data_IF_432785339869
#
_entry.id   IF_432785339869
#
_cell.length_a   1.000
_cell.length_b   1.000
_cell.length_c   1.000
_cell.angle_alpha   90.00
_cell.angle_beta   90.00
_cell.angle_gamma   90.00
#
_symmetry.space_group_name_H-M   'P 1'
#
loop_
_entity.id
_entity.type
_entity.pdbx_description
1 polymer ?
#
# COMPACT_ATOMS: atom_id res chain seq x y z
N UNK A 1 -20.09 -4.52 -7.76
CA UNK A 1 -19.35 -5.49 -6.21
C UNK A 1 -18.53 -3.54 -6.38
N UNK A 2 -17.93 -3.28 -4.98
CA UNK A 2 -17.43 -2.44 -4.64
C UNK A 2 -15.86 -2.47 -4.29
N UNK A 3 -15.02 -2.26 -5.06
CA UNK A 3 -13.64 -2.10 -4.72
C UNK A 3 -13.49 -1.95 -3.12
N UNK A 4 -13.08 -2.61 -2.85
CA UNK A 4 -12.18 -2.56 -1.06
C UNK A 4 -11.25 -1.85 -1.15
N UNK A 5 -11.04 -1.06 -0.16
CA UNK A 5 -10.36 -0.05 0.00
C UNK A 5 -8.63 -0.94 0.69
N UNK A 6 -7.57 -0.57 1.02
CA UNK A 6 -6.41 -0.98 1.37
C UNK A 6 -6.16 -0.54 2.60
N UNK A 7 -5.80 -1.03 3.70
CA UNK A 7 -6.24 -0.89 4.99
C UNK A 7 -5.00 -1.05 5.42
N UNK A 8 -4.24 -0.21 7.07
CA UNK A 8 -3.28 -0.97 7.88
C UNK A 8 -2.32 -1.34 7.11
N UNK A 9 -1.93 -3.33 7.53
CA UNK A 9 -1.10 -3.74 6.93
C UNK A 9 -1.12 -3.90 5.55
N UNK A 10 -2.38 -4.18 5.06
CA UNK A 10 -2.10 -4.38 3.67
C UNK A 10 -1.92 -3.39 2.64
N UNK A 11 -1.94 -2.41 3.26
CA UNK A 11 -1.37 -1.02 2.63
C UNK A 11 -0.16 -0.91 2.84
N UNK A 12 0.44 -0.54 4.03
CA UNK A 12 1.61 -0.70 4.04
C UNK A 12 2.36 -2.18 2.71
N UNK A 13 1.84 -3.23 2.55
CA UNK A 13 2.70 -4.56 2.15
C UNK A 13 2.62 -3.29 0.29
N UNK A 14 1.58 -3.36 0.34
CA UNK A 14 1.49 -2.75 -1.16
C UNK A 14 2.57 -1.33 -1.84
N UNK A 15 2.52 -0.62 -0.31
CA UNK A 15 3.49 0.50 -0.41
C UNK A 15 4.91 -0.22 -0.97
N UNK A 16 5.11 -1.24 0.25
CA UNK A 16 6.46 -1.69 0.47
C UNK A 16 6.94 -2.44 -0.79
N UNK A 17 6.07 -2.74 -1.62
CA UNK A 17 6.27 -3.46 -3.17
C UNK A 17 6.53 -2.73 -4.29
N UNK A 18 6.30 -1.09 -4.26
CA UNK A 18 6.41 -0.64 -4.78
C UNK A 18 5.47 -0.16 -6.11
N UNK A 19 4.32 -0.78 -5.87
CA UNK A 19 3.10 -1.36 -6.99
C UNK A 19 2.14 0.08 -6.74
N UNK A 20 1.68 -0.02 -8.20
CA UNK A 20 0.84 1.19 -7.77
C UNK A 20 -0.61 0.59 -8.63
N UNK A 21 -1.62 1.28 -8.05
CA UNK A 21 -3.22 0.94 -8.52
C UNK A 21 -3.23 2.14 -9.69
N UNK A 22 -3.54 1.55 -11.18
CA UNK A 22 -4.51 2.93 -11.85
C UNK A 22 -6.10 2.23 -11.30
N UNK A 23 -6.83 3.54 -11.34
CA UNK A 23 -7.70 3.36 -10.46
C UNK A 23 -9.12 4.22 -11.31
N UNK A 24 -10.28 3.80 -11.36
CA UNK A 24 -11.47 4.37 -12.21
C UNK A 24 -12.12 5.17 -10.79
N UNK A 25 -12.39 6.49 -10.88
CA UNK A 25 -12.98 6.81 -9.29
C UNK A 25 -14.72 7.70 -10.37
N UNK A 26 -15.56 7.10 -10.01
CA UNK A 26 -16.50 7.86 -10.21
C UNK A 26 -17.89 8.19 -9.28
N UNK A 27 -19.26 8.91 -9.94
CA UNK A 27 -20.11 9.18 -9.05
C UNK A 27 -21.16 7.90 -8.81
N UNK A 28 -21.91 7.57 -8.19
CA UNK A 28 -22.87 6.44 -8.19
C UNK A 28 -23.86 6.22 -9.75
N UNK A 29 -23.71 6.83 -10.04
CA UNK A 29 -24.57 7.05 -11.24
C UNK A 29 -23.65 6.41 -12.43
N UNK A 30 -22.20 6.38 -11.89
CA UNK A 30 -21.48 5.72 -13.25
C UNK A 30 -20.78 6.48 -13.92
N UNK A 31 -20.79 7.86 -14.32
CA UNK A 31 -20.50 9.32 -15.38
C UNK A 31 -20.60 10.59 -14.77
N UNK A 32 -19.98 11.44 -15.10
CA UNK A 32 -18.77 11.70 -15.44
C UNK A 32 -17.74 10.44 -14.46
N UNK A 33 -16.55 10.14 -15.08
CA UNK A 33 -15.67 9.07 -14.12
C UNK A 33 -14.51 9.88 -14.83
N UNK A 34 -13.07 9.15 -13.36
CA UNK A 34 -11.67 9.83 -13.78
C UNK A 34 -10.99 8.62 -13.37
N UNK A 35 -9.50 8.62 -14.71
CA UNK A 35 -8.77 7.64 -14.28
C UNK A 35 -7.57 8.57 -14.11
N UNK A 36 -6.90 7.62 -13.14
CA UNK A 36 -5.68 7.75 -12.17
C UNK A 36 -4.77 6.98 -11.63
N UNK A 37 -3.43 7.29 -11.21
CA UNK A 37 -2.69 6.30 -10.31
C UNK A 37 -2.68 6.58 -9.10
N UNK A 38 -2.36 5.52 -8.21
CA UNK A 38 -1.81 5.98 -7.02
C UNK A 38 -0.97 4.78 -6.43
N UNK A 39 -0.22 4.87 -5.30
CA UNK A 39 -0.18 3.94 -4.44
C UNK A 39 -0.44 4.00 -3.59
N UNK A 40 -1.34 4.99 -2.83
CA UNK A 40 -2.23 5.00 -1.61
C UNK A 40 -3.59 5.19 -1.79
N UNK A 41 -4.18 3.95 -2.43
CA UNK A 41 -5.39 4.13 -3.38
C UNK A 41 -6.67 4.72 -1.60
N UNK A 42 -6.02 4.40 -0.74
CA UNK A 42 -6.82 5.41 0.35
C UNK A 42 -6.99 7.06 0.62
N UNK A 43 -5.64 7.17 0.75
CA UNK A 43 -5.16 8.68 0.63
C UNK A 43 -6.32 9.22 -0.76
N UNK A 44 -5.89 8.92 -1.90
CA UNK A 44 -6.50 8.93 -2.99
C UNK A 44 -7.76 9.26 -2.88
N UNK A 45 -8.60 8.02 -2.41
CA UNK A 45 -10.50 8.34 -1.87
C UNK A 45 -10.61 9.18 -0.98
N UNK A 46 -9.70 9.55 -0.22
CA UNK A 46 -9.74 10.31 0.58
C UNK A 46 -10.05 11.64 0.09
N UNK A 47 -9.04 12.46 -0.65
CA UNK A 47 -9.18 13.54 -1.01
C UNK A 47 -9.97 13.65 -2.23
N UNK A 48 -10.25 12.43 -3.25
CA UNK A 48 -11.17 12.13 -3.76
C UNK A 48 -12.80 12.48 -3.39
N UNK A 49 -13.02 12.35 -2.03
CA UNK A 49 -14.15 12.93 -1.43
C UNK A 49 -14.35 13.92 -0.89
N UNK A 50 -13.34 14.68 -0.71
CA UNK A 50 -13.04 16.03 -0.15
C UNK A 50 -13.98 16.70 -1.28
N UNK A 51 -13.05 16.53 -2.43
CA UNK A 51 -13.17 17.42 -3.97
C UNK A 51 -15.16 16.41 -4.65
N UNK A 52 -15.64 15.71 -4.37
CA UNK A 52 -16.54 14.54 -4.39
C UNK A 52 -17.25 14.09 -3.59
N UNK A 53 -18.07 14.65 -2.52
CA UNK A 53 -18.75 13.50 -1.53
C UNK A 53 -18.91 12.31 -1.58
N UNK A 54 -19.96 11.95 -2.54
CA UNK A 54 -20.25 10.77 -2.85
C UNK A 54 -19.71 10.35 -4.57
N UNK A 55 -18.39 10.41 -4.68
CA UNK A 55 -17.40 9.81 -5.59
C UNK A 55 -17.45 7.83 -4.68
N UNK A 56 -17.08 7.07 -5.44
CA UNK A 56 -16.45 5.62 -5.01
C UNK A 56 -15.54 5.25 -5.83
N UNK A 57 -14.49 4.28 -5.60
CA UNK A 57 -13.60 3.52 -6.62
C UNK A 57 -14.54 2.71 -7.20
N UNK A 58 -14.26 2.78 -8.43
CA UNK A 58 -14.97 1.57 -9.20
C UNK A 58 -14.28 0.36 -9.38
N UNK A 59 -13.23 1.03 -9.82
CA UNK A 59 -12.35 -0.65 -10.14
C UNK A 59 -11.17 0.30 -9.94
N UNK A 60 -9.91 -0.78 -9.47
CA UNK A 60 -8.06 -0.93 -9.77
C UNK A 60 -7.51 -1.73 -10.06
N UNK A 61 -6.70 -1.65 -10.32
CA UNK A 61 -5.72 -2.89 -11.04
C UNK A 61 -4.09 -2.38 -10.87
N UNK A 62 -3.71 -3.24 -10.22
CA UNK A 62 -2.33 -3.07 -9.82
C UNK A 62 -1.13 -3.40 -10.77
N UNK A 63 -0.60 -2.19 -10.95
CA UNK A 63 1.01 -2.58 -11.94
C UNK A 63 2.67 -2.61 -10.88
N UNK A 64 3.63 -2.83 -11.45
CA UNK A 64 4.76 -3.00 -10.81
C UNK A 64 5.33 -1.77 -10.52
N UNK A 65 4.95 -0.62 -11.27
CA UNK A 65 5.51 0.51 -10.72
C UNK A 65 4.40 1.87 -11.33
N UNK A 66 4.72 2.91 -10.66
CA UNK A 66 3.73 4.15 -10.08
C UNK A 66 3.93 4.89 -12.37
N UNK A 67 5.18 4.69 -12.99
CA UNK A 67 5.52 5.31 -14.06
C UNK A 67 4.50 4.51 -15.01
N UNK A 68 4.66 3.11 -15.09
CA UNK A 68 3.76 1.90 -15.87
C UNK A 68 2.40 2.64 -15.37
N UNK A 69 1.65 3.04 -14.10
CA UNK A 69 0.05 3.04 -13.90
C UNK A 69 -0.38 4.46 -14.58
N UNK A 70 1.01 5.28 -14.32
CA UNK A 70 0.82 6.54 -14.72
C UNK A 70 0.50 7.07 -16.30
N UNK A 71 1.53 6.10 -17.27
CA UNK A 71 1.27 5.97 -18.36
C UNK A 71 0.08 5.34 -19.20
N UNK A 72 -0.30 4.16 -18.25
CA UNK A 72 -1.55 4.07 -18.72
C UNK A 72 -2.78 4.85 -18.49
N UNK A 73 -2.63 5.35 -17.22
CA UNK A 73 -4.05 6.37 -16.76
C UNK A 73 -3.79 7.24 -17.79
N UNK A 74 -2.70 8.34 -18.38
CA UNK A 74 -2.58 9.17 -19.37
C UNK A 74 -3.02 8.89 -20.88
N UNK A 75 -2.70 7.78 -21.16
CA UNK A 75 -3.11 7.26 -22.29
C UNK A 75 -4.86 7.14 -22.15
N UNK A 76 -5.50 6.89 -21.82
CA UNK A 76 -6.84 6.52 -21.12
C UNK A 76 -7.00 7.74 -21.28
N UNK A 77 -6.59 8.73 -20.50
CA UNK A 77 -6.98 10.35 -20.52
C UNK A 77 -6.72 11.02 -22.19
N UNK A 78 -5.93 10.43 -22.94
CA UNK A 78 -5.49 10.98 -24.27
C UNK A 78 -6.61 10.65 -25.17
N UNK A 79 -7.22 9.13 -24.82
CA UNK A 79 -7.83 8.55 -25.85
C UNK A 79 -9.76 8.63 -25.62
N UNK A 80 -10.17 9.29 -24.34
CA UNK A 80 -11.06 9.20 -24.17
C UNK A 80 -11.87 10.75 -24.10
N UNK A 81 -13.14 11.19 -24.44
CA UNK A 81 -13.75 12.26 -24.68
C UNK A 81 -13.93 12.99 -23.37
N UNK A 82 -13.67 14.29 -23.10
CA UNK A 82 -13.55 14.56 -21.79
C UNK A 82 -14.84 16.20 -21.53
N UNK A 83 -15.40 15.78 -20.00
CA UNK A 83 -16.10 17.46 -19.59
C UNK A 83 -15.77 18.23 -19.79
N UNK A 84 -16.10 19.72 -19.46
CA UNK A 84 -15.74 20.88 -19.90
C UNK A 84 -14.68 21.03 -18.36
N UNK A 85 -15.14 20.05 -17.52
CA UNK A 85 -14.22 19.93 -16.15
C UNK A 85 -13.07 19.35 -16.12
N UNK A 86 -12.04 18.81 -17.24
CA UNK A 86 -11.59 17.76 -17.37
C UNK A 86 -11.79 16.46 -17.11
N UNK A 87 -13.13 16.19 -16.75
CA UNK A 87 -13.35 14.51 -16.35
C UNK A 87 -13.83 13.96 -17.60
N UNK A 88 -13.50 12.66 -17.34
CA UNK A 88 -14.23 11.69 -18.56
C UNK A 88 -15.41 11.48 -18.49
N UNK A 89 -16.03 11.98 -19.66
CA UNK A 89 -17.32 12.22 -20.43
C UNK A 89 -18.02 10.66 -20.52
N UNK A 90 -17.15 9.39 -20.07
CA UNK A 90 -17.87 8.24 -20.20
C UNK A 90 -18.19 7.34 -18.64
N UNK A 91 -18.75 6.05 -19.25
CA UNK A 91 -18.81 5.48 -18.24
C UNK A 91 -17.69 5.01 -17.10
N UNK A 92 -17.58 4.43 -16.17
CA UNK A 92 -16.30 3.85 -15.32
C UNK A 92 -16.27 2.39 -16.32
N UNK A 93 -17.27 1.77 -16.61
CA UNK A 93 -17.12 0.60 -17.60
C UNK A 93 -16.26 0.93 -18.16
N UNK A 94 -16.56 1.65 -19.07
CA UNK A 94 -15.99 2.31 -20.30
C UNK A 94 -14.93 2.36 -20.54
N UNK A 95 -14.11 3.25 -19.08
CA UNK A 95 -12.86 3.36 -19.11
C UNK A 95 -12.27 2.52 -18.11
N UNK A 96 -12.70 1.26 -17.62
CA UNK A 96 -12.28 -0.35 -17.40
C UNK A 96 -11.97 -0.64 -18.34
N UNK A 97 -12.85 -0.85 -19.57
CA UNK A 97 -12.42 -1.70 -20.78
C UNK A 97 -11.15 -1.03 -21.65
N UNK A 98 -10.95 0.25 -21.36
CA UNK A 98 -9.80 1.23 -22.28
C UNK A 98 -8.72 0.75 -21.45
N UNK A 99 -8.73 0.56 -20.22
CA UNK A 99 -7.80 0.00 -19.16
C UNK A 99 -6.75 -0.75 -19.49
N UNK A 100 -7.69 -1.80 -19.75
CA UNK A 100 -7.61 -3.53 -20.25
C UNK A 100 -7.23 -3.70 -21.68
N UNK A 101 -7.68 -2.73 -22.43
CA UNK A 101 -7.22 -3.11 -23.88
C UNK A 101 -5.83 -2.51 -23.96
N UNK A 102 -5.37 -1.22 -23.41
CA UNK A 102 -4.10 -0.70 -23.11
C UNK A 102 -3.19 -1.25 -22.81
N UNK A 103 -3.11 -2.40 -21.71
CA UNK A 103 -2.29 -2.91 -21.05
C UNK A 103 -2.05 -4.05 -21.93
N UNK A 104 -3.58 -4.65 -22.25
CA UNK A 104 -2.97 -6.05 -23.38
C UNK A 104 -2.13 -5.36 -24.76
N UNK A 105 -2.40 -4.41 -25.45
CA UNK A 105 -2.05 -3.86 -26.34
C UNK A 105 0.13 -4.01 -26.46
N UNK A 106 0.31 -3.13 -24.88
CA UNK A 106 1.45 -2.92 -24.21
C UNK A 106 1.95 -4.43 -23.62
N UNK A 107 1.37 -5.37 -23.80
CA UNK A 107 1.45 -7.03 -23.09
C UNK A 107 2.17 -6.35 -21.75
N UNK A 108 1.30 -5.89 -20.99
CA UNK A 108 0.93 -5.38 -19.43
C UNK A 108 0.56 -6.40 -18.99
N UNK A 109 0.59 -7.39 -17.75
CA UNK A 109 -0.49 -8.27 -17.21
C UNK A 109 -0.64 -7.46 -15.69
N UNK A 110 -1.80 -6.94 -15.77
CA UNK A 110 -2.97 -6.56 -15.03
C UNK A 110 -3.43 -7.13 -13.81
N UNK A 111 -2.71 -6.90 -12.20
CA UNK A 111 -3.29 -7.85 -11.45
C UNK A 111 -4.71 -6.82 -10.94
N UNK A 112 -6.09 -7.54 -10.92
CA UNK A 112 -7.04 -7.01 -10.77
C UNK A 112 -6.80 -7.35 -9.35
N UNK A 113 -7.72 -5.63 -8.36
CA UNK A 113 -7.56 -5.57 -7.03
C UNK A 113 -8.09 -6.75 -6.04
N UNK A 114 -8.72 -7.56 -6.18
CA UNK A 114 -9.54 -8.70 -5.63
C UNK A 114 -8.00 -9.64 -5.58
N UNK A 115 -7.42 -9.66 -7.03
CA UNK A 115 -5.98 -11.05 -6.46
C UNK A 115 -4.85 -9.87 -6.37
N UNK A 116 -4.81 -8.89 -6.15
CA UNK A 116 -3.62 -8.57 -5.48
C UNK A 116 -4.30 -7.96 -3.76
N UNK A 117 -5.35 -7.83 -3.43
CA UNK A 117 -5.70 -7.93 -2.04
C UNK A 117 -5.61 -9.81 -1.22
N UNK A 118 -5.85 -10.64 -2.07
CA UNK A 118 -5.65 -11.75 -1.61
C UNK A 118 -4.33 -12.40 -1.88
N UNK A 119 -3.50 -12.53 -2.39
CA UNK A 119 -1.86 -12.13 -2.51
C UNK A 119 -1.36 -11.50 -0.96
N UNK A 120 -1.61 -10.32 -0.79
CA UNK A 120 -1.47 -9.06 0.35
C UNK A 120 -1.52 -9.80 1.39
N UNK A 121 -3.18 -10.33 2.12
CA UNK A 121 -3.36 -10.95 3.16
C UNK A 121 -3.28 -12.76 2.99
N UNK A 122 -2.56 -12.92 2.19
CA UNK A 122 -1.76 -14.44 2.30
C UNK A 122 -0.50 -13.93 3.12
N UNK A 123 0.16 -13.28 2.51
CA UNK A 123 1.71 -12.91 2.98
C UNK A 123 1.34 -12.27 4.03
N UNK A 124 0.77 -11.51 4.43
CA UNK A 124 0.41 -10.93 6.11
C UNK A 124 0.47 -11.88 6.78
N UNK A 125 -0.65 -12.70 6.62
CA UNK A 125 -0.90 -13.40 7.35
C UNK A 125 0.52 -14.60 7.17
N UNK A 126 1.05 -15.10 6.78
CA UNK A 126 2.57 -15.64 6.80
C UNK A 126 3.29 -14.91 7.90
N UNK A 127 3.50 -13.84 7.63
CA UNK A 127 4.49 -13.12 8.22
C UNK A 127 3.51 -13.25 9.92
N UNK A 128 2.87 -12.55 10.07
CA UNK A 128 2.20 -12.99 11.50
C UNK A 128 2.45 -14.80 12.23
N UNK A 129 2.02 -15.09 11.38
CA UNK A 129 2.53 -16.68 11.68
C UNK A 129 3.66 -17.23 11.90
N UNK A 130 4.98 -16.54 11.21
CA UNK A 130 5.91 -16.67 11.81
C UNK A 130 6.23 -16.25 12.90
N UNK A 131 6.09 -14.71 12.76
CA UNK A 131 6.24 -14.26 13.80
C UNK A 131 5.45 -14.88 15.55
N UNK A 132 4.52 -15.31 15.48
CA UNK A 132 3.77 -15.74 16.54
C UNK A 132 5.10 -17.13 16.72
N UNK A 133 4.91 -17.78 16.14
CA UNK A 133 5.97 -18.97 16.14
C UNK A 133 7.27 -18.68 16.56
N UNK A 134 8.03 -17.93 16.06
CA UNK A 134 9.37 -17.59 16.83
C UNK A 134 8.89 -16.83 18.12
N UNK A 135 7.72 -15.85 17.96
CA UNK A 135 7.54 -15.81 19.83
C UNK A 135 7.10 -17.22 21.00
N UNK A 136 6.69 -18.01 20.18
CA UNK A 136 6.25 -19.17 21.43
C UNK A 136 7.67 -20.05 21.54
N UNK A 137 8.80 -20.37 20.24
CA UNK A 137 10.04 -21.22 20.34
C UNK A 137 11.33 -19.88 21.33
N UNK A 138 10.54 -18.60 21.88
CA UNK A 138 11.62 -17.49 22.18
C UNK A 138 12.82 -17.36 21.28
N UNK A 139 12.59 -17.42 20.47
CA UNK A 139 13.39 -16.87 19.27
C UNK A 139 13.63 -15.39 18.77
N UNK A 140 12.53 -14.49 19.41
CA UNK A 140 12.41 -13.28 19.70
C UNK A 140 12.71 -12.63 21.37
N UNK A 141 13.82 -13.47 21.53
CA UNK A 141 14.28 -13.07 22.93
C UNK A 141 14.86 -11.57 22.95
N UNK A 142 15.91 -11.88 21.67
CA UNK A 142 16.83 -11.03 20.96
C UNK A 142 15.44 -9.36 21.35
N UNK A 143 14.91 -9.38 19.97
CA UNK A 143 14.06 -8.14 20.31
C UNK A 143 13.41 -7.79 21.59
N UNK A 144 13.13 -8.50 22.30
CA UNK A 144 12.89 -7.93 23.69
C UNK A 144 13.24 -7.51 24.90
N UNK A 145 14.99 -7.89 24.47
CA UNK A 145 16.19 -7.45 25.04
C UNK A 145 16.16 -6.06 24.18
N UNK A 146 16.10 -5.73 23.26
CA UNK A 146 16.06 -4.26 22.51
C UNK A 146 15.02 -3.47 22.94
N UNK A 147 14.11 -4.71 22.87
CA UNK A 147 13.26 -3.48 23.07
C UNK A 147 13.28 -2.91 24.22
N UNK A 148 13.82 -3.13 25.37
CA UNK A 148 13.31 -2.81 26.68
C UNK A 148 14.90 -1.95 26.84
N UNK A 149 15.80 -2.31 26.26
CA UNK A 149 16.91 -1.49 26.46
C UNK A 149 16.92 -0.24 25.33
N UNK A 150 16.51 -0.28 24.17
CA UNK A 150 15.83 1.64 23.90
C UNK A 150 14.83 1.96 24.27
N UNK A 151 13.36 1.61 24.98
CA UNK A 151 12.88 2.27 25.69
C UNK A 151 12.95 2.96 27.24
N UNK A 152 14.31 2.62 27.65
CA UNK A 152 15.02 2.85 29.21
C UNK A 152 15.38 3.95 28.39
N UNK A 153 16.47 4.05 27.29
CA UNK A 153 17.23 5.27 26.94
C UNK A 153 16.27 6.02 26.02
N UNK A 154 15.21 5.51 25.75
CA UNK A 154 14.44 6.38 25.03
C UNK A 154 13.63 7.56 26.13
N UNK A 155 13.48 7.00 26.88
CA UNK A 155 12.55 8.07 28.01
C UNK A 155 13.49 8.97 28.61
N UNK A 156 15.13 8.92 28.51
CA UNK A 156 15.81 9.76 28.84
C UNK A 156 16.15 11.46 27.84
N UNK A 157 15.38 10.84 26.95
CA UNK A 157 15.39 11.60 25.89
C UNK A 157 14.20 12.33 25.42
N UNK A 158 12.74 11.60 26.30
CA UNK A 158 12.03 12.06 26.37
C UNK A 158 10.68 11.51 24.95
N UNK A 159 11.35 10.15 24.31
CA UNK A 159 11.10 9.40 23.67
C UNK A 159 10.12 8.53 24.09
N UNK A 160 8.97 7.61 23.36
CA UNK A 160 8.41 6.56 23.77
C UNK A 160 7.79 5.97 22.52
N UNK A 161 7.22 4.78 22.70
CA UNK A 161 7.40 3.98 21.28
C UNK A 161 6.42 2.97 22.26
N UNK A 162 5.58 2.12 21.69
CA UNK A 162 4.91 1.00 22.45
C UNK A 162 5.45 -0.37 21.73
N UNK A 163 4.89 -1.71 22.65
CA UNK A 163 5.88 -2.87 22.07
C UNK A 163 4.72 -2.91 21.28
N UNK A 164 3.45 -2.61 20.85
CA UNK A 164 2.67 -2.76 19.70
C UNK A 164 3.24 -2.47 18.58
N UNK A 165 4.01 -1.07 18.86
CA UNK A 165 4.38 -0.16 17.76
C UNK A 165 5.64 -0.41 17.10
N UNK A 166 6.42 -1.24 18.09
CA UNK A 166 7.72 -1.71 17.68
C UNK A 166 7.17 -3.42 16.97
N UNK A 167 6.67 -4.19 17.48
CA UNK A 167 6.16 -5.21 16.74
C UNK A 167 5.41 -4.79 15.52
N UNK A 168 4.91 -3.93 15.29
CA UNK A 168 4.57 -3.97 13.98
C UNK A 168 5.69 -3.42 12.85
N UNK A 169 6.73 -2.24 13.63
CA UNK A 169 7.75 -2.12 12.75
C UNK A 169 8.81 -3.39 12.26
N UNK A 170 8.31 -4.37 13.71
CA UNK A 170 8.75 -5.82 13.42
C UNK A 170 7.83 -6.28 12.15
N UNK A 171 6.92 -6.31 12.08
CA UNK A 171 5.98 -6.74 10.84
C UNK A 171 6.83 -6.28 9.49
N UNK A 172 6.62 -4.99 9.62
CA UNK A 172 7.37 -4.31 8.42
C UNK A 172 8.42 -4.55 7.53
N UNK A 173 9.28 -5.06 8.27
CA UNK A 173 10.65 -5.02 8.10
C UNK A 173 11.26 -6.31 7.13
N UNK A 174 10.36 -7.56 8.44
CA UNK A 174 9.76 -8.92 8.20
C UNK A 174 9.58 -8.68 6.69
N UNK A 175 8.14 -8.58 6.44
CA UNK A 175 7.71 -8.23 5.01
C UNK A 175 8.36 -7.75 4.00
N UNK A 176 8.77 -6.69 4.32
CA UNK A 176 10.19 -6.24 3.34
C UNK A 176 10.94 -7.27 2.72
N UNK A 177 11.89 -7.80 3.81
CA UNK A 177 12.70 -8.90 3.33
C UNK A 177 11.96 -9.82 2.23
N UNK A 178 10.75 -10.57 2.81
CA UNK A 178 10.17 -11.63 2.01
C UNK A 178 9.85 -10.90 0.67
N UNK A 179 9.87 -9.68 0.44
CA UNK A 179 9.53 -9.02 -0.60
C UNK A 179 10.78 -9.52 -1.50
N UNK A 180 11.62 -8.10 -0.73
CA UNK A 180 12.81 -7.29 -1.43
C UNK A 180 14.14 -9.27 -1.50
N UNK A 181 14.69 -9.86 -0.95
CA UNK A 181 15.11 -10.76 -0.80
C UNK A 181 14.58 -12.23 -0.92
N UNK A 182 12.94 -12.89 -1.06
CA UNK A 182 12.34 -14.25 -0.89
C UNK A 182 12.97 -14.71 0.77
N UNK A 183 13.12 -13.81 1.28
CA UNK A 183 13.55 -14.46 2.86
C UNK A 183 13.05 -13.89 3.96
N UNK A 184 12.05 -15.37 4.44
CA UNK A 184 11.49 -15.29 5.92
C UNK A 184 11.68 -15.21 6.58
N UNK A 185 12.55 -14.23 7.10
CA UNK A 185 13.30 -14.48 8.60
C UNK A 185 12.93 -13.78 9.99
N UNK A 186 13.53 -13.76 11.43
CA UNK A 186 13.24 -12.88 11.95
C UNK A 186 14.56 -12.90 12.62
N UNK A 187 15.68 -12.06 12.21
CA UNK A 187 16.91 -11.99 12.66
C UNK A 187 17.41 -10.18 13.54
N UNK A 188 18.30 -10.64 14.45
CA UNK A 188 18.73 -9.25 14.73
C UNK A 188 18.89 -8.12 13.98
N UNK A 189 19.43 -8.49 13.13
CA UNK A 189 20.17 -7.57 11.81
C UNK A 189 19.08 -6.90 11.60
N UNK A 190 17.51 -6.61 11.98
CA UNK A 190 16.52 -6.01 11.85
C UNK A 190 16.18 -4.80 12.66
N UNK A 191 17.21 -4.78 13.86
CA UNK A 191 17.26 -4.14 14.81
C UNK A 191 17.24 -2.46 14.76
N UNK A 192 18.01 -2.13 13.29
CA UNK A 192 18.32 -0.87 13.41
C UNK A 192 17.10 -0.06 12.39
N UNK A 193 16.12 -1.05 12.05
CA UNK A 193 14.99 -0.19 11.21
C UNK A 193 13.96 -0.56 12.30
N UNK A 194 13.69 -1.35 13.19
CA UNK A 194 12.93 -1.95 14.12
C UNK A 194 13.46 -0.29 15.21
N UNK A 195 13.88 -0.25 15.81
CA UNK A 195 14.23 0.86 16.85
C UNK A 195 15.35 2.12 16.64
N UNK A 196 14.09 3.21 15.96
CA UNK A 196 14.80 4.33 15.44
C UNK A 196 15.97 5.19 16.17
N UNK A 197 16.74 5.52 16.24
CA UNK A 197 18.17 6.24 16.74
C UNK A 197 17.47 7.49 17.39
N UNK A 198 17.74 7.27 18.67
CA UNK A 198 17.45 8.18 19.40
C UNK A 198 17.79 9.60 19.34
N UNK A 199 19.26 9.82 18.69
CA UNK A 199 20.31 10.79 18.34
C UNK A 199 19.75 11.92 17.25
N UNK A 200 18.85 11.19 16.23
CA UNK A 200 18.85 11.94 14.83
C UNK A 200 17.21 12.09 15.45
N UNK A 201 16.50 13.36 14.75
CA UNK A 201 15.04 13.92 14.90
C UNK A 201 14.81 12.74 14.38
N UNK A 202 13.07 12.57 15.25
CA UNK A 202 12.02 11.47 14.63
C UNK A 202 11.71 11.98 12.53
N UNK A 203 12.00 10.67 11.72
CA UNK A 203 11.88 10.99 10.30
C UNK A 203 10.13 11.22 10.65
N UNK A 204 10.24 12.34 10.59
CA UNK A 204 8.52 13.32 10.10
C UNK A 204 8.49 12.28 8.48
N UNK A 205 7.31 11.29 9.07
CA UNK A 205 6.84 10.19 7.82
C UNK A 205 6.19 11.30 6.80
N UNK A 206 6.55 11.83 5.87
CA UNK A 206 5.74 12.82 4.93
C UNK A 206 4.40 12.15 4.74
N UNK A 207 3.09 12.96 5.69
CA UNK A 207 2.16 12.87 5.39
C UNK A 207 1.83 12.35 3.80
#
# INVERSE_FOLDING_TARGET
>A
MECEIPRGADREYLIVFGVAAIYVGTIPRGEPCIVGASRDLDKTYEAMRERWPWSKIACAFWVKDRDTAEAIANEVNGVLPHDLDGRLAVRAETARRQIEQIADSWKLNLTNHDAAMARVRSAVRRVEQMISEANGRGELAWFNTAYRDWRIEAKKVGRVMSYAEALARLRREVTKRLITLDILDVGADLLPAIFPDLRKPPRQNLR
#
